data_IF_909953076959
#
_entry.id   IF_909953076959
#
_cell.length_a   1.000
_cell.length_b   1.000
_cell.length_c   1.000
_cell.angle_alpha   90.00
_cell.angle_beta   90.00
_cell.angle_gamma   90.00
#
_symmetry.space_group_name_H-M   'P 1'
#
loop_
_entity.id
_entity.type
_entity.pdbx_description
1 polymer ?
#
# COMPACT_ATOMS: atom_id res chain seq x y z
N UNK A 1 -10.09 11.22 -15.37
CA UNK A 1 -10.66 10.37 -13.94
C UNK A 1 -10.69 9.04 -13.71
N UNK A 2 -11.42 8.07 -14.81
CA UNK A 2 -11.80 7.09 -15.03
C UNK A 2 -10.04 5.97 -14.98
N UNK A 3 -9.42 6.77 -15.77
CA UNK A 3 -7.96 5.91 -16.12
C UNK A 3 -6.88 5.82 -14.61
N UNK A 4 -7.17 6.93 -13.87
CA UNK A 4 -6.04 7.19 -12.95
C UNK A 4 -6.90 6.38 -11.54
N UNK A 5 -8.03 6.04 -11.72
CA UNK A 5 -8.26 5.19 -10.18
C UNK A 5 -8.81 3.16 -10.95
N UNK A 6 -8.58 3.44 -12.09
CA UNK A 6 -7.92 1.63 -12.73
C UNK A 6 -6.72 1.58 -11.55
N UNK A 7 -6.09 2.89 -12.40
CA UNK A 7 -4.33 3.22 -11.79
C UNK A 7 -4.42 2.71 -10.60
N UNK A 8 -4.62 3.25 -9.74
CA UNK A 8 -4.82 2.87 -8.31
C UNK A 8 -4.80 1.41 -7.97
N UNK A 9 -6.42 0.93 -8.73
CA UNK A 9 -6.61 -0.21 -8.19
C UNK A 9 -5.83 -1.46 -8.75
N UNK A 10 -5.25 -1.41 -10.02
CA UNK A 10 -3.93 -2.11 -10.20
C UNK A 10 -2.67 -1.71 -9.79
N UNK A 11 -2.41 -1.11 -8.86
CA UNK A 11 -1.24 -0.44 -8.18
C UNK A 11 -0.12 -1.39 -7.51
N UNK A 12 0.80 -2.01 -8.00
CA UNK A 12 1.65 -3.00 -7.27
C UNK A 12 3.26 -2.08 -7.15
N UNK A 13 3.96 -2.32 -5.91
CA UNK A 13 4.86 -2.20 -5.58
C UNK A 13 6.13 -2.69 -7.16
N UNK A 14 6.11 -3.93 -7.70
CA UNK A 14 6.51 -4.38 -8.35
C UNK A 14 7.66 -4.05 -8.52
N UNK A 15 9.19 -3.53 -8.74
CA UNK A 15 10.58 -2.93 -8.42
C UNK A 15 10.92 -1.49 -8.11
N UNK A 16 9.60 -1.23 -7.11
CA UNK A 16 9.64 0.43 -6.59
C UNK A 16 10.16 -0.41 -5.36
N UNK A 17 10.77 0.67 -4.62
CA UNK A 17 10.81 0.70 -3.31
C UNK A 17 9.48 0.43 -2.59
N UNK A 18 9.25 0.18 -1.17
CA UNK A 18 7.98 0.46 -0.17
C UNK A 18 7.76 2.15 0.15
N UNK A 19 9.39 3.34 -0.71
CA UNK A 19 9.05 4.38 -0.62
C UNK A 19 8.73 5.03 -1.65
N UNK A 20 8.67 4.42 -2.49
CA UNK A 20 8.16 5.11 -4.09
C UNK A 20 6.80 4.44 -3.98
N UNK A 21 6.29 2.89 -3.72
CA UNK A 21 5.51 2.20 -3.51
C UNK A 21 4.54 3.27 -2.91
N UNK A 22 4.70 3.73 -1.90
CA UNK A 22 3.65 4.38 -0.62
C UNK A 22 3.46 5.92 -1.22
N UNK A 23 4.73 6.67 -1.80
CA UNK A 23 4.22 8.09 -2.38
C UNK A 23 3.47 8.02 -3.71
N UNK A 24 3.29 6.79 -4.47
CA UNK A 24 2.58 6.89 -5.60
C UNK A 24 1.26 6.21 -5.08
N UNK A 25 1.28 5.19 -4.63
CA UNK A 25 -0.15 4.77 -3.69
C UNK A 25 -1.05 6.13 -3.65
N UNK A 26 -0.11 6.68 -2.15
CA UNK A 26 -0.86 8.35 -1.58
C UNK A 26 -1.02 9.45 -2.88
N UNK A 27 -0.45 9.63 -3.56
CA UNK A 27 -0.80 10.42 -4.92
C UNK A 27 -1.62 9.53 -5.86
N UNK A 28 -2.00 8.39 -5.84
CA UNK A 28 -3.44 7.93 -7.09
C UNK A 28 -4.67 7.63 -5.86
N UNK A 29 -4.19 7.30 -4.61
CA UNK A 29 -5.44 7.27 -3.69
C UNK A 29 -6.65 8.86 -3.46
N UNK A 30 -5.90 9.53 -3.84
CA UNK A 30 -7.08 10.57 -4.44
C UNK A 30 -7.70 10.94 -5.14
N UNK A 31 -7.96 9.74 -6.06
CA UNK A 31 -8.74 9.74 -7.57
C UNK A 31 -9.69 8.27 -6.80
N UNK A 32 -9.59 7.14 -6.20
CA UNK A 32 -10.42 6.01 -5.44
C UNK A 32 -10.31 6.41 -3.69
N UNK A 33 -11.46 7.54 -3.55
CA UNK A 33 -11.72 7.89 -2.27
C UNK A 33 -12.60 6.76 -1.64
N UNK A 34 -13.70 6.96 -2.63
CA UNK A 34 -14.75 6.22 -2.22
C UNK A 34 -13.85 3.99 -1.74
N UNK A 35 -13.04 3.98 -2.36
CA UNK A 35 -12.22 2.77 -2.15
C UNK A 35 -11.39 2.83 -0.81
N UNK A 36 -11.13 3.89 -0.53
CA UNK A 36 -9.82 3.84 0.60
C UNK A 36 -10.50 5.01 1.66
N UNK A 37 -12.08 4.81 1.62
CA UNK A 37 -12.98 5.77 3.10
C UNK A 37 -12.28 5.47 4.16
N UNK A 38 -12.22 4.32 4.49
CA UNK A 38 -11.58 3.85 5.96
C UNK A 38 -10.25 3.75 5.61
N UNK A 39 -9.81 3.77 6.91
CA UNK A 39 -8.45 3.55 6.74
C UNK A 39 -7.95 2.25 6.83
N UNK A 40 -8.89 1.43 7.06
CA UNK A 40 -8.62 -0.22 7.38
C UNK A 40 -8.80 -0.63 5.74
N UNK A 41 -9.77 0.06 4.56
CA UNK A 41 -9.43 -0.23 3.31
C UNK A 41 -8.38 0.01 2.57
N UNK A 42 -7.83 1.48 2.77
CA UNK A 42 -6.23 1.80 2.74
C UNK A 42 -4.93 0.97 3.29
N UNK A 43 -5.16 0.24 4.31
CA UNK A 43 -4.21 -0.84 4.44
C UNK A 43 -4.47 -2.16 4.23
N UNK A 44 -5.67 -2.82 3.37
CA UNK A 44 -5.93 -3.72 2.62
C UNK A 44 -5.55 -3.74 1.17
N UNK A 45 -5.69 -2.09 0.84
CA UNK A 45 -5.15 -2.01 -0.97
C UNK A 45 -3.89 -1.85 -1.13
N UNK A 46 -3.16 -1.27 0.04
CA UNK A 46 -1.45 -1.22 0.31
C UNK A 46 -0.59 -2.46 0.81
N UNK A 47 -1.36 -3.24 1.84
CA UNK A 47 -0.80 -4.34 2.01
C UNK A 47 -1.29 -5.38 0.10
N UNK A 48 -1.82 -5.51 0.11
CA UNK A 48 -2.33 -6.10 -1.39
C UNK A 48 -1.16 -5.83 -2.46
N UNK A 49 -0.80 -4.45 -2.75
CA UNK A 49 0.35 -4.07 -3.46
C UNK A 49 1.77 -4.17 -3.35
N UNK A 50 1.87 -4.83 -1.87
CA UNK A 50 3.40 -4.49 -1.61
C UNK A 50 3.82 -6.31 -2.66
N UNK A 51 5.11 -6.21 -2.80
CA UNK A 51 5.26 -7.39 -2.96
C UNK A 51 5.58 -8.62 -2.51
N UNK A 52 5.79 -9.40 -2.35
CA UNK A 52 5.44 -11.23 -2.06
C UNK A 52 5.57 -11.66 -0.71
N UNK A 53 7.50 -10.98 -0.87
CA UNK A 53 8.11 -10.79 0.36
C UNK A 53 7.96 -10.05 1.76
N UNK A 54 7.31 -8.88 1.24
CA UNK A 54 7.28 -8.06 2.52
C UNK A 54 5.63 -7.99 2.43
N UNK A 55 4.86 -8.42 1.49
CA UNK A 55 3.56 -9.06 1.63
C UNK A 55 3.03 -10.33 3.04
N UNK A 56 3.90 -11.38 2.22
CA UNK A 56 4.20 -11.95 3.21
C UNK A 56 4.50 -12.08 4.79
N UNK A 57 5.65 -10.92 5.05
CA UNK A 57 6.06 -10.95 6.39
C UNK A 57 4.85 -10.07 7.25
N UNK A 58 3.68 -9.36 6.48
CA UNK A 58 2.99 -8.35 7.42
C UNK A 58 1.68 -8.67 7.28
N UNK A 59 1.24 -9.90 6.59
CA UNK A 59 0.01 -10.29 6.22
C UNK A 59 -0.77 -11.29 7.74
N UNK A 60 0.36 -11.34 8.85
CA UNK A 60 -0.24 -11.91 9.36
C UNK A 60 -0.17 -11.29 10.86
N UNK A 61 -0.09 -9.68 10.80
CA UNK A 61 -0.07 -8.65 11.40
C UNK A 61 -1.42 -7.66 11.07
N UNK A 62 -2.24 -7.30 12.35
CA UNK A 62 -2.97 -6.20 12.44
C UNK A 62 -2.49 -4.68 13.15
N UNK A 63 -2.92 -3.52 11.89
CA UNK A 63 -2.40 -2.19 12.82
C UNK A 63 -3.63 -1.48 12.84
N UNK A 64 -3.08 -0.88 13.70
CA UNK A 64 -4.20 -0.01 14.23
C UNK A 64 -4.71 1.39 13.39
N UNK A 65 -3.74 1.30 12.62
CA UNK A 65 -3.37 2.44 11.28
C UNK A 65 -2.36 2.63 10.19
N UNK A 66 -3.31 2.71 9.39
CA UNK A 66 -2.55 2.74 7.74
C UNK A 66 -0.81 3.37 8.12
N UNK A 67 -0.13 4.22 8.90
CA UNK A 67 0.74 5.00 9.14
C UNK A 67 1.79 3.98 9.62
N UNK A 68 1.30 3.07 10.64
CA UNK A 68 2.04 1.86 11.40
C UNK A 68 2.00 0.84 10.31
N UNK A 69 1.32 0.80 9.72
CA UNK A 69 1.79 -0.62 8.50
C UNK A 69 2.78 -0.27 7.68
N UNK A 70 2.86 1.18 7.00
CA UNK A 70 3.68 1.74 6.59
C UNK A 70 4.95 1.83 7.01
N UNK A 71 5.19 2.28 8.32
CA UNK A 71 6.61 2.02 9.07
C UNK A 71 7.03 0.83 8.99
N UNK A 72 6.37 -0.05 9.58
CA UNK A 72 6.47 -1.79 9.27
C UNK A 72 7.03 -2.42 7.66
N UNK A 73 6.09 -2.25 6.83
CA UNK A 73 7.10 -2.48 5.49
C UNK A 73 8.55 -1.55 5.24
N UNK A 74 8.58 -0.65 5.09
CA UNK A 74 9.68 0.46 5.34
C UNK A 74 11.12 -0.50 6.25
N UNK A 75 10.59 -0.67 7.21
CA UNK A 75 11.90 -1.70 8.13
C UNK A 75 11.71 -3.16 7.50
N UNK A 76 10.70 -3.57 7.39
CA UNK A 76 10.67 -5.28 6.45
C UNK A 76 11.70 -5.20 4.97
N UNK A 77 11.33 -4.35 4.31
CA UNK A 77 12.47 -3.98 3.03
C UNK A 77 13.75 -4.12 3.01
N UNK A 78 14.16 -2.76 4.31
CA UNK A 78 15.60 -2.75 4.93
C UNK A 78 16.37 -4.00 4.70
N UNK A 79 15.33 -5.07 5.74
CA UNK A 79 16.18 -6.09 6.08
C UNK A 79 16.39 -6.78 5.12
N UNK A 80 15.75 -7.50 4.28
CA UNK A 80 15.56 -8.44 3.16
C UNK A 80 16.95 -7.70 2.38
#
# INVERSE_FOLDING_TARGET
MKMKKKEFLSLKQGSMSVTEYRDKFLQLARYATAEVAEDREKQEYFLEGLNDEVQYQLMNHTFPIFHQLVDRALFTERKS
#
